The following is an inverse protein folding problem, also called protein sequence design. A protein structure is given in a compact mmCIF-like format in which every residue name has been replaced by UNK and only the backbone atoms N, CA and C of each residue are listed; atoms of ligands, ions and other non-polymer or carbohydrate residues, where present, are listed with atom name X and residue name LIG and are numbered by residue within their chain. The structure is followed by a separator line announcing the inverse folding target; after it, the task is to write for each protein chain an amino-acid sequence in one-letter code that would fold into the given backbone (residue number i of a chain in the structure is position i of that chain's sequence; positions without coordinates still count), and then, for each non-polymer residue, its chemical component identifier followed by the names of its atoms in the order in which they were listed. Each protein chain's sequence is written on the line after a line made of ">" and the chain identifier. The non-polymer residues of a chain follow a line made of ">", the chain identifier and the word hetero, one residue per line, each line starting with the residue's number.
data_IF_803498712290
#
_entry.id   IF_803498712290
#
_cell.length_a   1.000
_cell.length_b   1.000
_cell.length_c   1.000
_cell.angle_alpha   90.00
_cell.angle_beta   90.00
_cell.angle_gamma   90.00
#
_symmetry.space_group_name_H-M   'P 1'
#
loop_
_entity.id
_entity.type
_entity.pdbx_description
1 polymer ?
#
# COMPACT_ATOMS: atom_id res chain seq x y z
N UNK A 1 -5.23 66.06 30.69
CA UNK A 1 -5.16 65.23 30.19
C UNK A 1 -3.74 64.72 29.76
N UNK A 2 -3.62 63.16 30.76
CA UNK A 2 -1.63 62.99 30.60
C UNK A 2 -2.31 61.33 30.32
N UNK A 3 -1.62 60.96 29.23
CA UNK A 3 -2.06 60.07 28.77
C UNK A 3 -0.51 59.11 29.03
N UNK A 4 -0.87 58.35 29.79
CA UNK A 4 0.12 57.46 30.02
C UNK A 4 0.74 55.84 29.46
N UNK A 5 1.66 55.86 29.14
CA UNK A 5 2.37 54.49 28.38
C UNK A 5 2.68 53.90 28.84
N UNK A 6 1.97 52.98 29.30
CA UNK A 6 2.72 51.11 29.36
C UNK A 6 3.44 50.89 28.49
N UNK A 7 5.01 50.87 29.26
CA UNK A 7 5.95 50.43 28.10
C UNK A 7 6.04 48.59 28.39
N UNK A 8 5.32 47.66 27.70
CA UNK A 8 6.07 46.34 27.25
C UNK A 8 7.15 46.15 27.78
N UNK A 9 7.76 45.29 29.00
CA UNK A 9 9.01 45.19 29.14
C UNK A 9 8.90 43.58 28.35
N UNK A 10 10.15 42.89 27.67
CA UNK A 10 10.62 42.31 27.35
C UNK A 10 11.25 41.23 28.29
N UNK A 11 10.99 40.26 28.52
CA UNK A 11 11.79 39.26 29.73
C UNK A 11 13.11 38.74 28.56
N UNK A 12 13.83 38.96 28.94
CA UNK A 12 14.70 37.96 28.31
C UNK A 12 14.62 36.60 28.44
N UNK A 13 13.92 35.54 26.85
CA UNK A 13 13.92 33.88 27.29
C UNK A 13 15.17 33.64 27.60
N UNK A 14 15.20 32.64 28.89
CA UNK A 14 16.25 31.68 28.90
C UNK A 14 16.30 30.86 28.09
N UNK A 15 17.45 30.30 27.62
CA UNK A 15 17.76 29.23 26.29
C UNK A 15 17.90 28.38 27.52
N UNK A 16 16.81 27.30 27.17
CA UNK A 16 16.87 25.81 28.20
C UNK A 16 17.74 25.20 26.97
N UNK A 17 19.09 24.29 27.74
CA UNK A 17 19.49 23.70 26.97
C UNK A 17 18.88 22.21 26.23
N UNK A 18 18.74 22.67 24.94
CA UNK A 18 18.54 21.12 24.30
C UNK A 18 18.85 19.62 24.67
N UNK A 19 17.81 18.72 25.06
CA UNK A 19 19.18 17.71 25.23
C UNK A 19 19.44 16.96 23.78
N UNK A 20 20.56 16.76 23.83
CA UNK A 20 21.75 15.83 23.42
C UNK A 20 20.87 14.47 22.29
N UNK A 21 20.95 15.01 20.96
CA UNK A 21 20.80 13.80 19.81
C UNK A 21 20.93 12.60 20.46
N UNK A 22 19.50 12.09 20.98
CA UNK A 22 19.88 10.35 21.28
C UNK A 22 20.06 9.82 19.69
N UNK A 23 21.30 9.03 19.26
CA UNK A 23 22.03 8.02 18.34
C UNK A 23 20.71 7.27 18.14
N UNK A 24 20.13 7.26 17.48
CA UNK A 24 18.94 6.20 16.62
C UNK A 24 20.10 4.88 16.82
N UNK A 25 19.59 3.30 17.41
CA UNK A 25 20.31 2.51 17.33
C UNK A 25 20.39 2.02 15.34
N UNK A 26 21.40 1.48 15.60
CA UNK A 26 21.72 0.41 14.00
C UNK A 26 19.98 -0.03 13.47
N UNK A 27 19.67 0.23 12.45
CA UNK A 27 18.79 -0.21 12.13
C UNK A 27 19.16 -1.65 11.76
N UNK A 28 18.48 -2.87 12.19
CA UNK A 28 18.84 -4.59 11.82
C UNK A 28 17.84 -4.52 10.60
N UNK A 29 19.25 -4.70 9.59
CA UNK A 29 18.72 -5.38 8.81
C UNK A 29 17.46 -6.07 8.39
N UNK A 30 16.26 -5.33 7.98
CA UNK A 30 14.45 -6.09 7.98
C UNK A 30 15.08 -7.52 7.10
N UNK A 31 14.63 -8.99 7.61
CA UNK A 31 14.80 -10.10 6.95
C UNK A 31 14.06 -9.81 5.79
N UNK A 32 14.79 -10.30 4.46
CA UNK A 32 14.75 -10.29 3.48
C UNK A 32 12.90 -10.72 3.70
N UNK A 33 12.22 -10.50 2.12
CA UNK A 33 11.07 -10.68 2.04
C UNK A 33 10.35 -12.38 1.98
N UNK A 34 10.04 -13.22 3.38
CA UNK A 34 9.38 -14.19 2.91
C UNK A 34 9.14 -14.57 1.70
N UNK A 35 8.91 -15.05 0.54
CA UNK A 35 8.26 -15.76 -0.14
C UNK A 35 7.25 -16.28 0.28
N UNK A 36 6.06 -15.37 0.35
CA UNK A 36 4.78 -15.88 0.81
C UNK A 36 4.17 -17.23 -0.35
N UNK A 37 3.95 -18.23 -0.05
CA UNK A 37 3.53 -19.04 -0.32
C UNK A 37 2.05 -18.88 -1.20
N UNK A 38 1.83 -19.47 -2.54
CA UNK A 38 0.62 -19.39 -3.06
C UNK A 38 0.12 -21.14 -2.59
N UNK A 39 -0.94 -20.92 -2.43
CA UNK A 39 -2.08 -22.25 -1.84
C UNK A 39 -2.71 -21.81 -2.58
N UNK A 40 -3.73 -23.46 -2.21
CA UNK A 40 -5.05 -23.69 -2.87
C UNK A 40 -5.44 -22.22 -2.17
N UNK A 41 -5.62 -22.18 -1.03
CA UNK A 41 -6.54 -21.10 -0.21
C UNK A 41 -6.24 -19.35 -0.68
N UNK A 42 -5.08 -19.55 -1.31
CA UNK A 42 -4.56 -18.31 -2.13
C UNK A 42 -4.94 -18.12 -2.96
N UNK A 43 -5.49 -19.29 -3.87
CA UNK A 43 -6.24 -19.55 -5.02
C UNK A 43 -7.58 -19.43 -4.81
N UNK A 44 -8.21 -19.37 -3.85
CA UNK A 44 -9.61 -19.42 -3.71
C UNK A 44 -9.81 -18.09 -2.92
N UNK A 45 -9.19 -17.43 -2.40
CA UNK A 45 -8.97 -16.47 -1.73
C UNK A 45 -9.67 -15.18 -2.99
N UNK A 46 -8.38 -15.40 -3.74
CA UNK A 46 -8.50 -14.48 -4.97
C UNK A 46 -9.68 -14.89 -5.90
N UNK A 47 -10.02 -16.34 -6.28
CA UNK A 47 -11.25 -16.27 -7.25
C UNK A 47 -12.68 -15.82 -6.69
N UNK A 48 -12.67 -15.30 -4.74
CA UNK A 48 -14.05 -14.87 -3.97
C UNK A 48 -13.55 -13.70 -4.26
N UNK A 49 -12.95 -13.14 -4.09
CA UNK A 49 -12.48 -11.51 -3.65
C UNK A 49 -11.77 -10.27 -4.81
N UNK A 50 -10.90 -10.98 -5.51
CA UNK A 50 -10.42 -10.63 -6.44
C UNK A 50 -11.23 -10.68 -8.13
N UNK A 51 -11.31 -11.88 -8.61
CA UNK A 51 -11.55 -12.58 -9.90
C UNK A 51 -13.07 -11.57 -10.46
N UNK A 52 -14.22 -11.30 -9.34
CA UNK A 52 -15.53 -10.48 -9.93
C UNK A 52 -14.89 -9.12 -10.50
N UNK A 53 -13.28 -8.64 -10.65
CA UNK A 53 -13.48 -7.51 -11.59
C UNK A 53 -12.17 -8.17 -12.32
N UNK A 54 -11.30 -8.36 -11.90
CA UNK A 54 -9.73 -8.99 -12.33
C UNK A 54 -9.78 -10.17 -13.16
N UNK A 55 -11.49 -10.85 -13.16
CA UNK A 55 -11.34 -12.12 -14.32
C UNK A 55 -10.71 -13.44 -13.19
N UNK A 56 -11.43 -14.63 -13.74
CA UNK A 56 -10.46 -15.57 -13.09
C UNK A 56 -9.28 -16.10 -13.44
N UNK A 57 -8.62 -15.34 -14.74
CA UNK A 57 -7.87 -16.19 -15.33
C UNK A 57 -6.72 -14.56 -15.10
N UNK A 58 -7.27 -13.13 -14.45
CA UNK A 58 -6.26 -12.30 -13.75
C UNK A 58 -6.40 -11.31 -15.23
N UNK A 59 -7.10 -11.75 -16.34
CA UNK A 59 -6.46 -10.05 -17.78
C UNK A 59 -8.01 -9.33 -17.49
N UNK A 60 -8.20 -8.81 -16.19
CA UNK A 60 -9.22 -7.70 -15.54
C UNK A 60 -10.44 -7.92 -16.17
N UNK A 61 -10.90 -8.77 -17.07
CA UNK A 61 -12.23 -9.27 -17.39
C UNK A 61 -13.42 -9.85 -16.60
N UNK A 62 -12.95 -9.68 -15.43
CA UNK A 62 -14.31 -10.08 -14.71
C UNK A 62 -15.48 -9.87 -14.71
N UNK A 63 -17.01 -10.08 -14.04
CA UNK A 63 -18.14 -9.91 -14.76
C UNK A 63 -18.24 -8.23 -14.35
N UNK A 64 -17.94 -8.14 -13.41
CA UNK A 64 -18.27 -6.19 -12.97
C UNK A 64 -17.28 -5.33 -13.50
N UNK A 65 -16.16 -5.60 -14.49
CA UNK A 65 -15.54 -4.94 -15.36
C UNK A 65 -15.59 -4.21 -16.28
N UNK A 66 -16.91 -4.64 -16.85
CA UNK A 66 -17.72 -4.00 -17.62
C UNK A 66 -18.69 -2.67 -17.25
N UNK A 67 -19.13 -2.49 -15.97
CA UNK A 67 -19.44 -1.70 -14.95
C UNK A 67 -18.73 -0.34 -14.42
N UNK A 68 -16.92 -0.90 -15.07
CA UNK A 68 -16.15 0.33 -14.27
C UNK A 68 -16.05 0.79 -14.89
N UNK A 69 -15.99 2.82 -14.42
CA UNK A 69 -14.72 3.91 -15.00
C UNK A 69 -13.91 3.44 -15.73
N UNK A 70 -13.02 2.73 -14.70
CA UNK A 70 -11.64 2.76 -14.89
C UNK A 70 -11.62 0.61 -15.34
N UNK A 71 -10.91 0.86 -15.88
CA UNK A 71 -10.86 -1.02 -16.48
C UNK A 71 -9.75 -1.38 -15.27
N UNK A 72 -10.24 -2.95 -14.82
CA UNK A 72 -9.73 -3.32 -13.70
C UNK A 72 -8.17 -4.03 -14.46
N UNK A 73 -7.07 -3.78 -13.73
CA UNK A 73 -5.62 -4.13 -13.73
C UNK A 73 -5.52 -5.40 -14.37
N UNK A 74 -5.43 -5.72 -15.40
CA UNK A 74 -4.55 -6.90 -16.14
C UNK A 74 -3.34 -7.76 -15.38
N UNK A 75 -3.62 -8.72 -14.78
CA UNK A 75 -2.43 -9.10 -13.51
C UNK A 75 -1.53 -10.15 -14.36
N UNK A 76 -1.83 -10.30 -16.30
CA UNK A 76 -0.61 -10.95 -16.57
C UNK A 76 -0.14 -10.45 -17.57
N UNK A 77 0.21 -9.21 -17.48
CA UNK A 77 0.99 -8.04 -18.25
C UNK A 77 2.01 -8.15 -17.29
N UNK A 78 2.95 -8.51 -17.83
CA UNK A 78 4.56 -8.16 -17.07
C UNK A 78 5.18 -7.12 -17.19
N UNK A 79 4.93 -6.54 -18.41
CA UNK A 79 5.76 -5.27 -18.93
C UNK A 79 5.65 -3.77 -17.68
N UNK A 80 3.96 -4.00 -17.23
CA UNK A 80 3.35 -2.92 -16.51
C UNK A 80 3.70 -3.19 -14.66
N UNK A 81 3.89 -5.24 -14.35
CA UNK A 81 3.63 -5.35 -12.90
C UNK A 81 5.11 -5.45 -12.53
N UNK A 82 5.95 -5.87 -13.42
CA UNK A 82 7.23 -6.04 -13.27
C UNK A 82 7.89 -4.02 -12.65
N UNK A 83 6.99 -3.04 -13.22
CA UNK A 83 7.32 -2.19 -12.73
C UNK A 83 6.70 -1.41 -11.36
N UNK A 84 6.08 -2.44 -11.06
CA UNK A 84 5.58 -2.53 -9.37
C UNK A 84 6.16 -3.07 -8.16
N UNK A 85 6.67 -2.72 -7.04
CA UNK A 85 7.29 -3.58 -5.80
C UNK A 85 5.82 -4.28 -5.66
N UNK A 86 6.22 -5.09 -4.97
CA UNK A 86 5.63 -6.09 -3.89
C UNK A 86 4.93 -5.12 -2.69
N UNK A 87 6.05 -4.30 -2.36
CA UNK A 87 4.85 -3.11 -1.46
C UNK A 87 3.95 -2.23 -2.09
N UNK A 88 4.22 -1.67 -3.03
CA UNK A 88 2.69 -1.43 -4.26
C UNK A 88 1.94 -1.91 -3.88
N UNK A 89 1.85 -3.23 -4.90
CA UNK A 89 0.69 -4.22 -4.78
C UNK A 89 0.43 -4.67 -3.81
N UNK A 90 0.95 -4.63 -2.87
CA UNK A 90 0.51 -5.08 -0.89
C UNK A 90 -0.20 -4.10 -0.45
N UNK A 91 -0.07 -2.31 -0.72
CA UNK A 91 -0.74 -1.38 -0.98
C UNK A 91 -1.61 -1.39 -1.49
N UNK A 92 -2.18 -1.52 -2.61
CA UNK A 92 -2.70 -1.53 -3.62
C UNK A 92 -4.26 -1.96 -3.12
N UNK A 93 -3.81 -3.68 -2.40
CA UNK A 93 -4.83 -4.66 -1.71
C UNK A 93 -5.08 -4.06 -0.55
N UNK A 94 -4.17 -4.04 0.31
CA UNK A 94 -4.74 -3.59 1.36
C UNK A 94 -4.96 -2.44 1.96
N UNK A 95 -5.14 -1.03 1.08
CA UNK A 95 -5.41 0.18 1.28
C UNK A 95 -6.65 0.93 -0.45
N UNK A 96 -6.55 0.11 -0.90
CA UNK A 96 -7.44 -0.08 -2.50
C UNK A 96 -6.57 1.13 -2.79
N UNK A 97 -7.04 0.86 -4.42
CA UNK A 97 -6.88 1.78 -5.89
C UNK A 97 -6.22 3.29 -5.32
N UNK A 98 -7.33 3.97 -4.66
CA UNK A 98 -6.77 5.22 -4.26
C UNK A 98 -5.17 5.66 -3.66
N UNK A 99 -5.21 4.65 -3.02
CA UNK A 99 -3.34 4.50 -1.41
C UNK A 99 -2.10 4.50 -2.52
N UNK A 100 -2.65 4.18 -4.03
CA UNK A 100 -1.64 3.48 -5.26
C UNK A 100 -1.96 4.91 -6.60
N UNK A 101 -2.88 5.94 -6.49
CA UNK A 101 -3.06 6.67 -7.17
C UNK A 101 -4.09 6.13 -8.27
N UNK A 102 -4.36 5.40 -7.85
CA UNK A 102 -5.90 5.06 -9.05
C UNK A 102 -7.20 5.47 -8.49
N UNK A 103 -7.92 4.61 -9.48
CA UNK A 103 -9.61 4.64 -9.21
C UNK A 103 -10.03 4.22 -7.89
N UNK A 104 -11.16 4.28 -7.01
CA UNK A 104 -11.18 4.31 -6.04
C UNK A 104 -12.52 3.19 -6.21
N UNK A 105 -12.17 2.67 -7.28
CA UNK A 105 -13.08 1.04 -7.50
C UNK A 105 -12.68 0.13 -6.87
N UNK A 106 -10.97 0.29 -6.86
CA UNK A 106 -10.66 -1.10 -6.61
C UNK A 106 -10.98 -0.66 -4.69
N UNK A 107 -11.75 -1.75 -3.72
CA UNK A 107 -11.94 -1.30 -2.34
C UNK A 107 -10.50 -1.58 -1.44
N UNK A 108 -10.83 -1.20 -0.68
CA UNK A 108 -9.58 -1.73 0.31
C UNK A 108 -9.95 -3.27 1.20
N UNK A 109 -8.81 -3.59 1.28
CA UNK A 109 -9.09 -5.32 1.88
C UNK A 109 -8.24 -5.70 3.21
N UNK A 110 -7.70 -4.93 3.53
CA UNK A 110 -7.15 -4.53 5.06
C UNK A 110 -7.85 -4.75 6.00
N UNK A 111 -9.35 -4.36 6.16
CA UNK A 111 -10.29 -4.78 7.06
C UNK A 111 -10.90 -6.46 6.64
N UNK A 112 -10.68 -7.33 5.95
CA UNK A 112 -11.18 -8.25 5.78
C UNK A 112 -10.10 -9.33 5.44
N UNK A 113 -9.26 -9.00 5.26
CA UNK A 113 -7.97 -9.96 4.76
C UNK A 113 -6.56 -9.33 5.68
N UNK A 114 -5.92 -10.50 6.30
CA UNK A 114 -5.06 -10.29 7.10
C UNK A 114 -3.87 -9.95 6.21
N UNK A 115 -2.72 -9.21 6.72
CA UNK A 115 -1.12 -8.94 5.88
C UNK A 115 -0.86 -10.34 4.87
N UNK A 116 -0.82 -11.59 5.82
CA UNK A 116 -0.07 -12.50 5.54
C UNK A 116 -0.66 -13.32 3.65
N UNK A 117 -2.30 -13.17 4.01
CA UNK A 117 -3.42 -13.73 2.97
C UNK A 117 -3.13 -12.27 1.51
N UNK A 118 -2.87 -11.38 2.19
CA UNK A 118 -2.37 -10.19 1.53
C UNK A 118 -0.87 -10.54 0.55
N UNK A 119 0.00 -10.52 1.44
CA UNK A 119 1.53 -11.15 0.81
C UNK A 119 1.38 -12.33 -0.59
N UNK A 120 0.51 -13.79 0.52
CA UNK A 120 0.33 -14.61 -0.69
C UNK A 120 -0.35 -14.52 -1.67
N UNK A 121 -1.41 -13.47 -1.59
CA UNK A 121 -2.06 -12.41 -3.25
C UNK A 121 -1.23 -11.59 -3.96
N UNK A 122 -0.39 -11.02 -3.27
CA UNK A 122 0.89 -10.80 -4.35
C UNK A 122 1.60 -11.49 -4.95
N UNK A 123 2.01 -12.84 -3.92
CA UNK A 123 2.89 -13.93 -4.76
C UNK A 123 2.80 -14.19 -5.79
N UNK A 124 0.78 -14.54 -5.75
CA UNK A 124 0.31 -15.23 -6.90
C UNK A 124 -0.41 -14.50 -7.72
N UNK A 125 -0.16 -12.99 -7.95
CA UNK A 125 -0.15 -11.97 -8.73
C UNK A 125 0.79 -12.25 -9.80
N UNK A 126 1.96 -12.39 -9.42
CA UNK A 126 3.21 -12.64 -9.74
C UNK A 126 3.47 -14.24 -10.49
N UNK A 127 2.63 -14.94 -10.14
CA UNK A 127 2.64 -16.23 -10.76
C UNK A 127 1.90 -16.24 -11.90
N UNK A 128 0.51 -14.77 -11.85
CA UNK A 128 0.03 -14.76 -12.95
C UNK A 128 0.67 -14.05 -14.17
N UNK A 129 1.71 -12.88 -14.07
CA UNK A 129 2.25 -12.17 -14.80
C UNK A 129 2.97 -12.84 -15.41
N UNK A 130 3.49 -13.83 -14.28
CA UNK A 130 5.54 -15.09 -14.75
C UNK A 130 6.17 -13.67 -14.43
N UNK A 131 6.41 -12.70 -13.46
CA UNK A 131 7.27 -11.83 -14.03
C UNK A 131 7.39 -11.42 -11.89
N UNK A 132 8.52 -10.69 -11.67
CA UNK A 132 9.03 -10.41 -10.76
C UNK A 132 9.22 -8.99 -10.67
N UNK A 133 9.25 -8.55 -9.66
CA UNK A 133 9.51 -7.07 -9.48
C UNK A 133 10.56 -6.51 -9.83
N UNK A 134 11.22 -5.42 -10.78
CA UNK A 134 12.61 -4.81 -11.54
C UNK A 134 13.26 -4.06 -10.27
#
# INVERSE_FOLDING_TARGET
>A
MVAILIGCGQDPAEEKPSPSASASPPSTPSPAPRAHPVTQETRETYQFYCAQCHGTDGHGKGINASHLTVPPRDHTKADYLETRTDEHLFTAIQQGGRAVGRAPCMPSWGHTLDDNTIHSLVSYIRELCQCESL
#
